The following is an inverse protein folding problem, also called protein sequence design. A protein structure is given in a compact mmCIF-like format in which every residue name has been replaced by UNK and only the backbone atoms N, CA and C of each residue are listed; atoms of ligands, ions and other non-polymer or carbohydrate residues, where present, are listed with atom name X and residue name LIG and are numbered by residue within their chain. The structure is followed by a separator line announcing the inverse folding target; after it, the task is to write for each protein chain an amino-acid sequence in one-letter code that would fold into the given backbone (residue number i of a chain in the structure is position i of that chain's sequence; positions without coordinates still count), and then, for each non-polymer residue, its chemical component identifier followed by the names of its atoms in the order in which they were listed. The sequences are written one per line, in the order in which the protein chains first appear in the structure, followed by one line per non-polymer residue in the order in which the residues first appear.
data_IF_622027029762
#
_entry.id   IF_622027029762
#
_cell.length_a   1.000
_cell.length_b   1.000
_cell.length_c   1.000
_cell.angle_alpha   90.00
_cell.angle_beta   90.00
_cell.angle_gamma   90.00
#
_symmetry.space_group_name_H-M   'P 1'
#
loop_
_entity.id
_entity.type
_entity.pdbx_description
1 polymer ?
#
# COMPACT_ATOMS: atom_id res chain seq x y z
N UNK A 1 10.84 -19.30 -3.68
CA UNK A 1 9.67 -18.95 -4.77
C UNK A 1 8.77 -18.14 -4.40
N UNK A 2 7.65 -18.27 -3.74
CA UNK A 2 6.64 -17.12 -3.78
C UNK A 2 7.26 -15.99 -2.72
N UNK A 3 7.99 -15.98 -1.71
CA UNK A 3 8.48 -14.94 -1.18
C UNK A 3 9.42 -14.15 -2.03
N UNK A 4 10.30 -14.57 -2.87
CA UNK A 4 11.05 -13.68 -4.27
C UNK A 4 10.45 -13.11 -4.54
N UNK A 5 8.89 -13.82 -5.42
CA UNK A 5 7.99 -13.34 -6.17
C UNK A 5 7.00 -12.11 -5.74
N UNK A 6 6.96 -11.65 -4.77
CA UNK A 6 6.66 -11.36 -3.54
C UNK A 6 7.70 -9.94 -3.37
N UNK A 7 8.86 -10.58 -3.37
CA UNK A 7 10.02 -8.95 -3.16
C UNK A 7 10.10 -8.75 -4.57
N UNK A 8 10.19 -9.12 -5.78
CA UNK A 8 10.39 -8.66 -7.24
C UNK A 8 9.15 -8.06 -7.10
N UNK A 9 7.55 -8.68 -7.24
CA UNK A 9 6.67 -7.60 -6.96
C UNK A 9 6.76 -6.22 -6.47
N UNK A 10 7.05 -6.28 -5.24
CA UNK A 10 6.81 -4.78 -4.06
C UNK A 10 8.26 -4.12 -4.73
N UNK A 11 9.35 -4.40 -5.52
CA UNK A 11 10.23 -4.07 -6.01
C UNK A 11 9.90 -2.69 -7.57
N UNK A 12 8.69 -3.52 -8.52
CA UNK A 12 8.26 -3.53 -10.18
C UNK A 12 7.16 -3.01 -9.66
N UNK A 13 5.79 -3.83 -10.17
CA UNK A 13 4.90 -3.53 -10.22
C UNK A 13 4.15 -2.71 -8.61
N UNK A 14 4.47 -3.46 -7.54
CA UNK A 14 4.36 -2.72 -6.49
C UNK A 14 4.93 -1.44 -5.81
N UNK A 15 5.63 -0.75 -6.55
CA UNK A 15 6.54 -0.07 -6.14
C UNK A 15 6.32 1.79 -5.97
N UNK A 16 4.84 1.83 -7.15
CA UNK A 16 4.20 3.02 -6.97
C UNK A 16 4.11 3.36 -5.52
N UNK A 17 3.37 3.13 -4.35
CA UNK A 17 3.88 3.34 -3.17
C UNK A 17 5.09 3.77 -2.56
N UNK A 18 5.80 3.42 -2.56
CA UNK A 18 6.97 3.60 -1.99
C UNK A 18 7.96 4.78 -3.05
N UNK A 19 7.67 4.58 -3.96
CA UNK A 19 8.12 5.89 -4.75
C UNK A 19 6.94 7.31 -4.62
N UNK A 20 6.00 7.15 -4.53
CA UNK A 20 5.03 8.34 -4.34
C UNK A 20 5.33 8.74 -2.42
N UNK A 21 5.88 7.61 -1.63
CA UNK A 21 5.79 8.29 -0.73
C UNK A 21 7.22 9.06 -0.49
N UNK A 22 8.05 8.99 -0.83
CA UNK A 22 9.36 9.32 -1.09
C UNK A 22 9.88 10.58 -1.88
N UNK A 23 9.47 10.59 -3.12
CA UNK A 23 9.52 11.84 -4.41
C UNK A 23 8.39 12.80 -4.10
N UNK A 24 7.37 12.70 -3.51
CA UNK A 24 6.30 13.33 -3.36
C UNK A 24 6.93 14.56 -2.50
N UNK A 25 6.33 15.94 -3.13
CA UNK A 25 6.93 17.32 -2.26
C UNK A 25 6.02 17.67 -0.96
N UNK A 26 4.74 16.99 -0.65
CA UNK A 26 3.87 17.24 0.48
C UNK A 26 3.42 16.00 0.75
N UNK A 27 2.88 15.76 2.18
CA UNK A 27 2.33 14.40 2.74
C UNK A 27 1.27 14.37 1.94
N UNK A 28 0.68 15.74 1.97
CA UNK A 28 -0.90 15.40 0.56
C UNK A 28 -0.63 15.33 -0.47
N UNK A 29 0.69 15.59 -1.46
CA UNK A 29 0.46 15.49 -2.62
C UNK A 29 1.27 13.49 -2.57
N UNK A 30 1.63 13.22 -1.41
CA UNK A 30 2.30 11.44 -1.29
C UNK A 30 0.97 10.93 -1.36
N UNK A 31 -0.11 11.14 -0.52
CA UNK A 31 -1.04 10.42 0.17
C UNK A 31 -1.42 10.54 -1.82
N UNK A 32 -1.51 11.59 -2.32
CA UNK A 32 -2.54 11.63 -3.39
C UNK A 32 -1.64 10.35 -4.44
N UNK A 33 -0.49 10.48 -4.76
CA UNK A 33 -0.03 10.00 -5.82
C UNK A 33 0.33 8.76 -5.54
N UNK A 34 0.14 8.18 -4.06
CA UNK A 34 0.21 6.88 -3.83
C UNK A 34 -1.15 6.01 -4.20
N UNK A 35 -2.15 6.59 -3.54
CA UNK A 35 -3.36 6.56 -3.93
C UNK A 35 -3.57 6.56 -6.06
N UNK A 36 -3.17 7.11 -6.29
CA UNK A 36 -3.54 7.34 -8.19
C UNK A 36 -2.87 6.17 -8.84
N UNK A 37 -1.40 6.15 -8.18
CA UNK A 37 -0.31 5.27 -8.74
C UNK A 37 -0.91 3.54 -8.38
N UNK A 38 -1.57 3.25 -7.61
CA UNK A 38 -2.07 2.13 -7.40
C UNK A 38 -2.77 1.85 -7.92
N UNK A 39 -4.33 3.04 -8.31
CA UNK A 39 -5.81 2.55 -9.27
C UNK A 39 -4.93 2.57 -10.47
N UNK A 40 -4.12 3.23 -11.25
CA UNK A 40 -3.27 2.86 -12.06
C UNK A 40 -3.15 1.39 -12.67
N UNK A 41 -1.72 1.44 -11.23
CA UNK A 41 -2.02 -0.68 -11.08
C UNK A 41 -3.18 -1.56 -11.18
N UNK A 42 -3.81 -1.32 -10.50
CA UNK A 42 -4.41 -2.59 -9.98
C UNK A 42 -5.59 -2.34 -11.26
N UNK A 43 -5.82 -1.52 -12.14
CA UNK A 43 -7.08 -1.72 -13.39
C UNK A 43 -5.94 -1.72 -14.40
N UNK A 44 -4.89 -1.92 -14.69
CA UNK A 44 -4.13 -2.00 -15.76
C UNK A 44 -4.27 -3.56 -16.68
N UNK A 45 -5.63 -2.86 -17.82
CA UNK A 45 -5.90 -4.98 -18.47
C UNK A 45 -4.84 -5.47 -18.84
N UNK A 46 -3.91 -5.14 -19.02
CA UNK A 46 -2.53 -5.95 -19.34
C UNK A 46 -1.82 -6.97 -17.94
N UNK A 47 -2.04 -6.48 -16.86
CA UNK A 47 -2.24 -7.61 -15.59
C UNK A 47 -3.31 -7.94 -14.62
N UNK A 48 -3.12 -8.92 -14.01
CA UNK A 48 -3.91 -9.14 -13.01
C UNK A 48 -4.10 -7.97 -12.24
N UNK A 49 -5.55 -8.35 -12.12
CA UNK A 49 -6.40 -6.84 -11.48
C UNK A 49 -5.98 -6.88 -9.93
N UNK A 50 -6.08 -5.66 -9.05
CA UNK A 50 -5.57 -5.34 -7.50
C UNK A 50 -3.95 -5.62 -7.28
N UNK A 51 -3.74 -6.21 -6.19
CA UNK A 51 -2.27 -5.82 -5.19
C UNK A 51 -2.15 -7.40 -4.74
N UNK A 52 -1.23 -8.15 -5.25
CA UNK A 52 -0.35 -9.20 -4.83
C UNK A 52 -0.25 -9.81 -3.48
N UNK A 53 0.18 -8.70 -2.83
CA UNK A 53 0.59 -8.32 -1.32
C UNK A 53 -1.05 -8.74 -0.38
N UNK A 54 -1.64 -7.66 -0.88
CA UNK A 54 -3.26 -7.75 -0.69
C UNK A 54 -4.11 -8.96 -0.52
N UNK A 55 -4.08 -9.49 -2.20
CA UNK A 55 -4.76 -10.62 -2.22
C UNK A 55 -4.65 -11.83 -2.23
N UNK A 56 -3.22 -12.09 -2.35
CA UNK A 56 -2.33 -13.46 -2.54
C UNK A 56 -2.68 -14.53 -1.89
N UNK A 57 -3.06 -14.18 -0.23
CA UNK A 57 -3.52 -15.02 0.81
C UNK A 57 -4.64 -14.48 1.57
N UNK A 58 -5.75 -13.53 1.34
CA UNK A 58 -6.48 -12.75 2.00
C UNK A 58 -7.29 -14.53 2.66
N UNK A 59 -7.43 -15.52 2.11
CA UNK A 59 -8.05 -16.71 2.69
C UNK A 59 -6.88 -17.84 2.45
N UNK A 60 -6.27 -18.56 3.11
CA UNK A 60 -5.22 -19.49 3.29
C UNK A 60 -5.52 -20.76 3.77
N UNK A 61 -5.46 -21.78 3.73
CA UNK A 61 -5.60 -23.35 4.43
C UNK A 61 -4.60 -23.23 5.37
N UNK A 62 -4.65 -23.61 6.35
CA UNK A 62 -3.90 -23.71 7.83
C UNK A 62 -2.51 -24.29 7.46
N UNK A 63 -2.18 -24.96 6.64
CA UNK A 63 -0.65 -25.72 5.85
C UNK A 63 0.18 -23.95 5.30
N UNK A 64 -0.85 -22.96 4.83
CA UNK A 64 -0.17 -21.88 4.47
C UNK A 64 -0.39 -20.81 4.78
N UNK A 65 -0.48 -21.13 6.06
CA UNK A 65 -0.97 -19.78 7.49
C UNK A 65 0.65 -19.16 7.84
N UNK A 66 1.92 -19.46 6.98
CA UNK A 66 3.01 -18.75 7.35
C UNK A 66 3.32 -18.19 6.35
N UNK A 67 2.72 -18.32 4.15
CA UNK A 67 2.42 -17.22 3.81
C UNK A 67 1.50 -16.21 4.31
N UNK A 68 0.42 -16.78 4.60
CA UNK A 68 -0.35 -15.26 5.07
C UNK A 68 0.17 -14.45 5.96
N UNK A 69 1.03 -14.77 7.20
CA UNK A 69 1.78 -14.05 7.93
C UNK A 69 2.63 -13.40 7.46
N UNK A 70 3.44 -13.54 6.23
CA UNK A 70 4.32 -12.70 5.30
C UNK A 70 3.48 -11.96 4.61
N UNK A 71 2.66 -12.05 3.66
CA UNK A 71 1.99 -10.67 3.35
C UNK A 71 1.20 -9.91 4.22
N UNK A 72 0.97 -10.26 5.69
CA UNK A 72 0.70 -9.49 6.41
C UNK A 72 1.83 -8.74 6.82
N UNK A 73 2.68 -9.23 7.41
CA UNK A 73 3.98 -7.98 7.56
C UNK A 73 4.34 -7.48 6.20
N UNK A 74 4.64 -7.96 5.25
CA UNK A 74 4.62 -6.72 3.86
C UNK A 74 3.63 -5.34 4.06
N UNK A 75 1.87 -5.79 4.08
CA UNK A 75 1.07 -4.83 4.39
C UNK A 75 1.75 -3.94 5.45
N UNK A 76 1.57 -4.76 6.75
CA UNK A 76 2.15 -3.63 7.66
C UNK A 76 3.57 -2.65 7.49
N UNK A 77 4.39 -3.38 6.68
CA UNK A 77 5.48 -2.13 6.40
C UNK A 77 5.15 -1.46 5.70
N UNK A 78 4.26 -1.19 4.86
CA UNK A 78 3.94 -0.17 3.99
C UNK A 78 3.09 0.91 4.32
N UNK A 79 2.34 0.47 5.89
CA UNK A 79 1.89 1.51 6.65
C UNK A 79 2.65 1.94 7.45
N UNK A 80 4.03 1.48 7.61
CA UNK A 80 4.89 2.20 8.53
C UNK A 80 5.87 3.26 7.05
N UNK A 81 6.35 3.04 6.02
CA UNK A 81 6.23 4.02 5.13
C UNK A 81 5.65 4.90 5.44
N UNK A 82 4.33 5.15 5.52
CA UNK A 82 3.04 5.92 5.05
C UNK A 82 3.14 6.67 6.96
N UNK A 83 3.13 6.66 7.73
CA UNK A 83 4.23 6.77 8.63
C UNK A 83 5.33 7.75 8.70
N UNK A 84 5.98 7.59 8.63
CA UNK A 84 7.30 8.14 8.16
C UNK A 84 7.11 9.24 7.31
N UNK A 85 6.05 9.31 6.38
CA UNK A 85 6.08 10.02 5.77
C UNK A 85 5.53 11.26 6.35
N UNK A 86 4.48 10.91 7.31
CA UNK A 86 3.41 11.59 7.52
C UNK A 86 4.39 12.48 9.19
N UNK A 87 5.05 11.58 9.71
CA UNK A 87 5.51 11.74 10.94
C UNK A 87 6.83 13.17 10.76
N UNK A 88 7.60 12.64 9.25
CA UNK A 88 8.07 13.72 8.70
C UNK A 88 7.30 15.48 8.13
N UNK A 89 6.60 15.00 7.85
CA UNK A 89 5.35 16.77 7.99
C UNK A 89 5.38 17.34 8.64
N UNK A 90 5.17 16.33 10.04
CA UNK A 90 5.25 16.72 11.32
C UNK A 90 6.16 18.17 11.72
N UNK A 91 7.55 17.00 11.58
CA UNK A 91 8.65 17.37 11.48
C UNK A 91 8.75 18.61 10.74
N UNK A 92 8.64 18.77 9.74
CA UNK A 92 8.84 19.82 8.26
C UNK A 92 7.64 21.01 8.65
N UNK A 93 6.47 20.79 10.04
CA UNK A 93 5.57 21.82 9.98
C UNK A 93 4.12 21.87 9.07
N UNK A 94 4.65 20.73 8.31
CA UNK A 94 3.46 21.05 6.91
C UNK A 94 1.68 20.12 8.31
N UNK A 95 2.11 19.47 8.53
CA UNK A 95 1.07 18.71 9.82
C UNK A 95 1.53 19.27 10.89
N UNK A 96 -0.33 19.56 11.57
CA UNK A 96 0.17 20.42 13.01
C UNK A 96 0.97 19.71 14.20
N UNK A 97 1.68 19.89 15.09
CA UNK A 97 1.63 19.29 16.31
C UNK A 97 0.86 18.50 16.71
N UNK A 98 0.86 17.30 17.04
CA UNK A 98 0.17 16.44 17.96
C UNK A 98 -1.10 15.58 17.23
N UNK A 99 -0.56 15.94 15.70
CA UNK A 99 -1.70 15.43 14.48
C UNK A 99 -1.31 13.42 14.81
N UNK A 100 -2.38 12.43 15.20
CA UNK A 100 -2.16 11.03 15.48
C UNK A 100 -1.88 10.68 14.04
N UNK A 101 -0.87 10.78 13.40
CA UNK A 101 -0.02 9.92 12.44
C UNK A 101 -0.67 8.49 12.00
N UNK A 102 -0.51 8.08 13.31
CA UNK A 102 -1.02 6.41 13.34
C UNK A 102 -2.27 6.62 13.14
N UNK A 103 -3.02 7.39 13.11
CA UNK A 103 -4.80 7.38 13.07
C UNK A 103 -4.93 7.08 11.37
N UNK A 104 -4.59 8.26 10.94
CA UNK A 104 -3.86 8.91 9.69
C UNK A 104 -3.72 7.88 8.66
N UNK A 105 -2.31 7.16 8.85
CA UNK A 105 -1.84 5.98 8.02
C UNK A 105 -2.46 4.94 8.25
N UNK A 106 -3.41 4.54 9.20
CA UNK A 106 -4.17 3.12 9.15
C UNK A 106 -5.34 3.80 8.04
N UNK A 107 -6.15 4.67 8.57
CA UNK A 107 -7.28 5.42 7.46
C UNK A 107 -7.27 4.78 6.04
N UNK A 108 -5.16 5.64 5.56
CA UNK A 108 -5.32 5.42 4.53
C UNK A 108 -4.74 4.19 3.47
N UNK A 109 -4.21 3.36 4.54
CA UNK A 109 -3.71 2.17 4.36
C UNK A 109 -5.41 1.34 4.48
N UNK A 110 -5.83 1.66 5.05
CA UNK A 110 -7.43 0.59 4.55
C UNK A 110 -7.88 1.35 3.88
N UNK A 111 -7.76 2.46 3.20
CA UNK A 111 -8.29 3.08 1.36
C UNK A 111 -7.78 2.29 0.52
N UNK A 112 -6.28 2.43 0.90
CA UNK A 112 -5.84 1.14 -0.58
C UNK A 112 -5.44 -0.13 -0.32
N UNK A 113 -5.86 -0.84 0.46
CA UNK A 113 -6.22 -1.79 0.57
C UNK A 113 -7.78 -3.01 0.24
N UNK A 114 -8.51 -1.67 0.11
CA UNK A 114 -10.08 -1.54 -0.24
C UNK A 114 -10.04 -1.86 -1.96
N UNK A 115 -9.16 -0.67 -2.14
CA UNK A 115 -8.89 -0.28 -3.83
C UNK A 115 -8.56 -1.76 -4.46
N UNK A 116 -7.68 -1.85 -3.73
CA UNK A 116 -7.47 -3.55 -4.77
C UNK A 116 -8.65 -4.63 -4.70
N UNK A 117 -9.52 -4.72 -3.28
CA UNK A 117 -10.55 -5.82 -3.84
C UNK A 117 -11.40 -4.96 -4.42
N UNK A 118 -11.94 -3.86 -4.57
CA UNK A 118 -12.56 -3.41 -5.37
C UNK A 118 -12.25 -2.98 -6.87
N UNK A 119 -11.08 -3.52 -7.55
CA UNK A 119 -10.53 -3.22 -8.73
C UNK A 119 -10.64 -4.89 -8.97
N UNK A 120 -10.30 -6.02 -7.86
CA UNK A 120 -10.25 -7.39 -7.95
C UNK A 120 -11.90 -7.60 -8.65
N UNK A 121 -12.85 -6.62 -7.98
CA UNK A 121 -14.17 -6.94 -8.37
C UNK A 121 -15.36 -6.75 -9.44
N UNK A 122 -13.85 -5.81 -10.12
CA UNK A 122 -14.19 -5.17 -11.82
C UNK A 122 -14.74 -3.90 -12.04
N UNK A 123 -15.02 -3.14 -10.82
CA UNK A 123 -15.35 -1.78 -10.33
C UNK A 123 -14.36 -1.05 -11.19
N UNK A 124 -15.12 0.01 -12.02
CA UNK A 124 -14.58 1.36 -12.35
C UNK A 124 -14.07 2.15 -11.22
N UNK A 125 -12.73 2.55 -11.15
CA UNK A 125 -12.04 4.02 -9.94
C UNK A 125 -11.73 4.57 -10.75
#
# INVERSE_FOLDING_TARGET
LFREAVSLYDRTAGSATNRALREAPTARAAVEAMLRGNIDTFTDPGTPSGCMIVLSATNCSHQNRKVAEHLAWWRRTSVSELEKRLERAVEEGELAPGTDVRSIAAFYATILHGLSIEARDGVSL
#
